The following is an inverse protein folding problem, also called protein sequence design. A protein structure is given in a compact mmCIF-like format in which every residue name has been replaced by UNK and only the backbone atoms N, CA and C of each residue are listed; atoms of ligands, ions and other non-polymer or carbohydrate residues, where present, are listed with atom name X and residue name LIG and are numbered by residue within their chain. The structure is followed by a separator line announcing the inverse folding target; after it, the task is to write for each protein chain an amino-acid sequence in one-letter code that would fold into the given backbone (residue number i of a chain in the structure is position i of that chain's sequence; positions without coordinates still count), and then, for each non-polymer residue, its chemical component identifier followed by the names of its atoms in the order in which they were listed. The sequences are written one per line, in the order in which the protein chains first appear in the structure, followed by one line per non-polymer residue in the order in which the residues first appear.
data_IF_593224510861
#
_entry.id   IF_593224510861
#
_cell.length_a   1.000
_cell.length_b   1.000
_cell.length_c   1.000
_cell.angle_alpha   90.00
_cell.angle_beta   90.00
_cell.angle_gamma   90.00
#
_symmetry.space_group_name_H-M   'P 1'
#
loop_
_entity.id
_entity.type
_entity.pdbx_description
1 polymer ?
#
# COMPACT_ATOMS: atom_id res chain seq x y z
N UNK A 1 14.78 -14.51 -1.51
CA UNK A 1 13.15 -13.64 -0.99
C UNK A 1 12.57 -15.06 -0.12
N UNK A 2 11.74 -14.98 0.95
CA UNK A 2 11.61 -16.35 1.22
C UNK A 2 9.54 -16.50 0.71
N UNK A 3 9.31 -17.19 0.28
CA UNK A 3 7.57 -17.07 -0.27
C UNK A 3 6.82 -17.40 1.04
N UNK A 4 5.35 -16.64 0.98
CA UNK A 4 4.53 -17.04 2.07
C UNK A 4 4.22 -18.36 2.33
N UNK A 5 4.70 -19.76 1.63
CA UNK A 5 4.58 -20.88 2.22
C UNK A 5 5.56 -21.21 3.18
N UNK A 6 6.60 -20.74 2.78
CA UNK A 6 8.12 -20.80 3.46
C UNK A 6 8.21 -19.91 4.90
N UNK A 7 7.43 -19.13 4.90
CA UNK A 7 6.87 -17.91 6.03
C UNK A 7 6.31 -18.85 7.13
N UNK A 8 5.36 -19.51 6.49
CA UNK A 8 4.00 -19.97 7.14
C UNK A 8 4.33 -21.44 7.83
N UNK A 9 5.83 -22.30 7.62
CA UNK A 9 6.25 -23.20 7.91
C UNK A 9 6.54 -23.00 9.93
N UNK A 10 6.71 -21.31 9.66
CA UNK A 10 7.34 -21.34 11.17
C UNK A 10 6.79 -19.80 11.80
N UNK A 11 5.80 -19.20 11.17
CA UNK A 11 4.52 -18.57 11.44
C UNK A 11 3.13 -19.29 10.56
N UNK A 12 2.87 -20.00 11.24
CA UNK A 12 1.01 -20.87 10.99
C UNK A 12 0.24 -19.02 10.74
N UNK A 13 -0.95 -19.17 9.72
CA UNK A 13 -1.16 -17.51 9.44
C UNK A 13 -0.92 -16.46 8.74
N UNK A 14 0.70 -16.68 9.30
CA UNK A 14 0.73 -15.15 8.43
C UNK A 14 0.74 -14.83 7.41
N UNK A 15 0.58 -13.46 7.03
CA UNK A 15 0.13 -12.40 6.46
C UNK A 15 1.39 -10.86 6.08
N UNK A 16 1.57 -10.78 5.08
CA UNK A 16 2.58 -9.39 5.21
C UNK A 16 1.71 -8.14 5.95
N UNK A 17 0.39 -8.36 6.24
CA UNK A 17 -0.50 -7.13 6.77
C UNK A 17 -0.53 -7.26 8.01
N UNK A 18 -0.63 -8.69 8.85
CA UNK A 18 -0.62 -9.01 9.94
C UNK A 18 -0.13 -9.38 10.60
N UNK A 19 1.07 -10.25 10.16
CA UNK A 19 2.30 -10.53 10.24
C UNK A 19 3.45 -10.07 11.09
N UNK A 20 4.32 -10.74 11.88
CA UNK A 20 5.74 -9.73 12.03
C UNK A 20 6.67 -10.13 10.95
N UNK A 21 7.56 -9.01 10.89
CA UNK A 21 8.36 -8.79 9.89
C UNK A 21 9.99 -8.62 10.57
N UNK A 22 10.59 -9.70 10.86
CA UNK A 22 11.57 -9.38 11.68
C UNK A 22 12.56 -8.67 10.53
N UNK A 23 13.48 -7.85 11.30
CA UNK A 23 14.36 -6.95 10.61
C UNK A 23 13.59 -6.32 9.66
N UNK A 24 12.61 -5.98 9.26
CA UNK A 24 11.83 -5.49 8.53
C UNK A 24 11.41 -4.11 9.07
N UNK A 25 9.91 -3.35 8.11
CA UNK A 25 9.20 -2.84 8.55
C UNK A 25 8.02 -2.94 9.18
N UNK A 26 8.02 -2.15 9.84
CA UNK A 26 6.56 -2.01 11.19
C UNK A 26 5.10 -1.85 9.70
N UNK A 27 4.20 -2.22 10.12
CA UNK A 27 2.93 -1.47 9.43
C UNK A 27 2.76 0.12 9.59
N UNK A 28 3.31 0.42 10.87
CA UNK A 28 3.11 1.78 11.04
C UNK A 28 4.29 2.69 10.33
N UNK A 29 5.36 2.15 10.51
CA UNK A 29 6.64 2.73 9.39
C UNK A 29 5.97 2.84 8.26
N UNK A 30 5.44 1.73 7.13
CA UNK A 30 4.87 1.83 6.17
C UNK A 30 3.45 2.78 6.08
N UNK A 31 3.12 2.80 6.75
CA UNK A 31 1.90 4.35 6.70
C UNK A 31 2.12 5.15 6.54
N UNK A 32 3.52 5.62 7.36
CA UNK A 32 3.70 6.83 7.57
C UNK A 32 5.04 7.41 6.29
N UNK A 33 5.16 5.78 6.09
CA UNK A 33 6.36 6.61 4.45
C UNK A 33 4.78 6.70 3.53
N UNK A 34 4.26 5.73 3.22
CA UNK A 34 2.61 5.94 2.06
C UNK A 34 2.24 7.45 2.56
N UNK A 35 1.80 7.95 3.55
CA UNK A 35 1.52 8.94 3.90
C UNK A 35 2.12 10.11 3.55
N UNK A 36 3.52 10.00 3.89
CA UNK A 36 4.40 10.94 3.29
C UNK A 36 4.09 10.98 2.01
N UNK A 37 4.62 10.32 0.88
CA UNK A 37 3.99 9.52 -0.45
C UNK A 37 2.78 10.88 -0.99
N UNK A 38 1.86 10.52 -0.75
CA UNK A 38 0.59 11.22 -0.64
C UNK A 38 0.33 12.35 -0.42
N UNK A 39 0.68 12.70 0.79
CA UNK A 39 1.34 13.99 1.09
C UNK A 39 1.81 15.10 0.43
N UNK A 40 3.15 14.52 -0.25
CA UNK A 40 3.94 14.95 -1.74
C UNK A 40 2.67 15.32 -2.93
N UNK A 41 2.12 14.30 -3.04
CA UNK A 41 1.38 14.06 -4.24
C UNK A 41 0.20 14.77 -4.22
N UNK A 42 -0.83 15.35 -3.63
CA UNK A 42 -1.77 15.43 -3.28
C UNK A 42 -1.66 17.24 -4.06
N UNK A 43 -1.45 17.92 -3.05
CA UNK A 43 -1.10 18.85 -3.57
C UNK A 43 -0.75 19.52 -5.52
N UNK A 44 -0.21 18.28 -5.94
CA UNK A 44 0.07 18.55 -7.37
C UNK A 44 -1.02 18.27 -8.20
N UNK A 45 -2.02 17.65 -7.69
CA UNK A 45 -3.07 17.09 -8.62
C UNK A 45 -3.94 17.66 -9.17
N UNK A 46 -4.33 19.16 -8.71
CA UNK A 46 -4.90 19.99 -9.32
C UNK A 46 -4.16 20.56 -10.71
N UNK A 47 -2.85 20.69 -10.95
CA UNK A 47 -2.34 20.54 -12.04
C UNK A 47 -1.81 20.02 -12.46
N UNK A 48 -1.40 18.72 -12.55
CA UNK A 48 -1.12 17.74 -13.43
C UNK A 48 -1.45 16.04 -13.12
N UNK A 49 -1.06 15.62 -13.42
CA UNK A 49 -1.68 14.06 -12.92
C UNK A 49 0.19 13.64 -12.42
N UNK A 50 0.15 12.98 -11.57
CA UNK A 50 1.46 11.90 -10.75
C UNK A 50 1.01 10.66 -11.24
N UNK A 51 2.17 10.08 -11.69
CA UNK A 51 2.58 9.10 -11.93
C UNK A 51 3.51 8.67 -10.93
N UNK A 52 2.83 7.16 -10.01
CA UNK A 52 3.72 6.47 -9.28
C UNK A 52 4.05 5.22 -9.57
N UNK A 53 5.37 4.56 -9.71
CA UNK A 53 5.99 3.64 -10.13
C UNK A 53 6.80 3.04 -9.32
N UNK A 54 6.36 1.35 -8.51
CA UNK A 54 6.34 1.16 -7.20
C UNK A 54 6.45 -0.50 -7.60
N UNK A 55 6.06 -0.82 -6.10
CA UNK A 55 5.43 -2.62 -5.86
C UNK A 55 4.77 -2.76 -5.24
N UNK A 56 4.52 -4.17 -5.90
CA UNK A 56 3.11 -4.83 -5.39
C UNK A 56 2.54 -4.13 -4.03
N UNK A 57 3.24 -4.68 -3.32
CA UNK A 57 2.45 -4.63 -1.46
C UNK A 57 2.31 -3.01 -1.30
N UNK A 58 3.32 -2.13 -1.72
CA UNK A 58 3.61 -0.57 -1.17
C UNK A 58 2.49 0.34 -2.36
N UNK A 59 2.16 0.09 -3.45
CA UNK A 59 1.17 -0.04 -4.31
C UNK A 59 -0.33 0.19 -3.77
N UNK A 60 -0.04 -1.36 -2.83
CA UNK A 60 -1.97 -1.18 -2.49
C UNK A 60 -1.83 -0.74 -1.00
N UNK A 61 -0.68 -0.62 -0.44
CA UNK A 61 -0.99 0.58 0.58
C UNK A 61 -1.26 2.02 0.22
N UNK A 62 -0.31 2.19 -0.65
CA UNK A 62 -0.87 3.76 -1.26
C UNK A 62 -2.25 3.70 -1.66
N UNK A 63 -3.27 2.96 -2.52
CA UNK A 63 -4.78 2.46 -2.58
C UNK A 63 -5.09 2.40 -0.73
N UNK A 64 -4.91 1.72 -0.34
CA UNK A 64 -5.62 2.34 0.70
C UNK A 64 -5.35 3.23 1.69
N UNK A 65 -4.35 3.80 1.83
CA UNK A 65 -3.87 5.29 2.57
C UNK A 65 -4.65 6.43 2.01
N UNK A 66 -4.77 6.32 0.77
CA UNK A 66 -5.45 7.32 -0.34
C UNK A 66 -6.94 7.01 0.19
N UNK A 67 -7.67 6.24 0.26
CA UNK A 67 -9.44 5.93 0.28
C UNK A 67 -9.10 6.07 2.04
N UNK A 68 -8.14 6.46 2.83
CA UNK A 68 -8.78 6.54 4.28
C UNK A 68 -8.64 4.99 5.04
N UNK A 69 -8.25 4.04 4.67
CA UNK A 69 -8.39 2.88 5.50
C UNK A 69 -7.35 2.53 6.00
N UNK A 70 -7.39 2.23 7.26
CA UNK A 70 -6.00 1.21 7.92
C UNK A 70 -5.06 0.52 6.78
N UNK A 71 -3.82 0.79 6.87
CA UNK A 71 -2.95 0.40 5.81
C UNK A 71 -2.92 -1.12 5.71
N UNK A 72 -3.43 -2.02 6.84
CA UNK A 72 -3.60 -3.71 6.62
C UNK A 72 -4.55 -3.96 5.42
N UNK A 73 -6.00 -2.83 5.10
CA UNK A 73 -6.62 -3.19 4.43
C UNK A 73 -6.29 -2.81 2.91
N UNK A 74 -4.81 -2.75 2.84
CA UNK A 74 -4.30 -3.04 1.85
C UNK A 74 -4.25 -4.56 1.26
N UNK A 75 -4.53 -5.27 2.08
CA UNK A 75 -5.19 -7.28 1.65
C UNK A 75 -6.08 -7.01 0.77
N UNK A 76 -7.05 -6.15 0.59
CA UNK A 76 -8.61 -6.17 -0.29
C UNK A 76 -7.57 -6.14 -1.99
N UNK A 77 -7.17 -4.72 -2.06
CA UNK A 77 -6.76 -4.80 -3.26
C UNK A 77 -5.75 -5.68 -4.43
N UNK A 78 -6.05 -6.37 -5.50
CA UNK A 78 -5.19 -6.36 -6.11
C UNK A 78 -3.98 -5.53 -6.86
N UNK A 79 -2.77 -6.47 -7.01
CA UNK A 79 -1.94 -5.90 -7.91
C UNK A 79 -0.97 -6.41 -8.26
N UNK A 80 -1.20 -7.31 -10.07
CA UNK A 80 -0.32 -8.33 -10.44
C UNK A 80 1.10 -7.34 -11.01
N UNK A 81 1.92 -7.89 -11.33
CA UNK A 81 3.02 -7.33 -12.25
C UNK A 81 2.50 -6.38 -13.74
N UNK A 82 3.03 -5.36 -13.67
CA UNK A 82 2.55 -4.24 -14.88
C UNK A 82 1.28 -3.58 -14.59
N UNK A 83 0.66 -4.22 -13.13
CA UNK A 83 -0.84 -3.69 -12.85
C UNK A 83 -0.85 -1.71 -12.86
N UNK A 84 -1.85 -1.35 -13.82
CA UNK A 84 -2.10 0.02 -13.32
C UNK A 84 -3.18 -0.04 -11.81
N UNK A 85 -3.46 1.51 -11.39
CA UNK A 85 -4.47 1.84 -11.24
C UNK A 85 -4.79 3.10 -11.14
N UNK A 86 -5.53 4.07 -11.17
CA UNK A 86 -6.07 5.48 -11.11
C UNK A 86 -6.82 5.51 -9.42
N UNK A 87 -6.17 6.41 -8.92
CA UNK A 87 -6.67 7.41 -7.53
C UNK A 87 -7.06 8.49 -7.98
N UNK A 88 -7.99 8.96 -7.46
CA UNK A 88 -8.70 10.24 -7.30
C UNK A 88 -9.91 11.11 -6.22
N UNK A 89 -11.07 11.38 -6.77
CA UNK A 89 -12.00 11.82 -6.47
C UNK A 89 -13.04 11.38 -6.55
N UNK A 90 -14.35 11.13 -6.30
CA UNK A 90 -15.60 11.01 -6.47
C UNK A 90 -16.66 11.65 -5.78
N UNK A 91 -17.50 13.17 -6.08
CA UNK A 91 -18.19 13.91 -4.75
C UNK A 91 -17.36 14.20 -3.69
N UNK A 92 -15.81 14.75 -3.90
CA UNK A 92 -15.32 15.35 -2.48
C UNK A 92 -14.93 13.93 -1.71
N UNK A 93 -14.67 12.39 -2.28
CA UNK A 93 -14.50 11.29 -1.26
C UNK A 93 -13.16 11.07 -2.20
N UNK A 94 -11.97 10.50 -1.85
CA UNK A 94 -11.15 9.69 -2.15
C UNK A 94 -11.22 8.68 -2.86
N UNK A 95 -10.81 7.90 -3.72
CA UNK A 95 -11.11 6.82 -4.85
C UNK A 95 -9.95 5.99 -5.13
#
# INVERSE_FOLDING_TARGET
GRTTAQIRETAPGWTIWTGTVPGGESAEQVTMRADRVLARVEPRLPEHDVVLVGHGHFSRALIARWCEFDIREGRRFAMSTGAVSVLGYDHGART
#
